data_IF_627547175326
#
_entry.id   IF_627547175326
#
_cell.length_a   1.000
_cell.length_b   1.000
_cell.length_c   1.000
_cell.angle_alpha   90.00
_cell.angle_beta   90.00
_cell.angle_gamma   90.00
#
_symmetry.space_group_name_H-M   'P 1'
#
loop_
_entity.id
_entity.type
_entity.pdbx_description
1 polymer ?
#
# COMPACT_ATOMS: atom_id res chain seq x y z
N UNK A 1 35.80 -48.36 -55.55
CA UNK A 1 36.76 -47.91 -54.35
C UNK A 1 36.83 -46.68 -53.78
N UNK A 2 37.14 -46.01 -54.35
CA UNK A 2 36.90 -44.03 -54.08
C UNK A 2 35.25 -43.38 -54.16
N UNK A 3 34.59 -44.02 -54.71
CA UNK A 3 33.05 -43.91 -54.47
C UNK A 3 32.63 -44.15 -53.05
N UNK A 4 33.17 -45.54 -52.85
CA UNK A 4 32.57 -46.13 -51.61
C UNK A 4 32.92 -45.30 -50.16
N UNK A 5 34.36 -44.63 -50.19
CA UNK A 5 35.12 -44.39 -49.39
C UNK A 5 34.51 -41.94 -49.08
N UNK A 6 34.09 -41.98 -50.13
CA UNK A 6 33.39 -40.61 -50.39
C UNK A 6 31.96 -40.43 -49.38
N UNK A 7 31.31 -41.78 -49.45
CA UNK A 7 29.83 -42.08 -48.93
C UNK A 7 29.58 -42.08 -47.50
N UNK A 8 30.86 -42.86 -46.68
CA UNK A 8 31.32 -43.29 -45.64
C UNK A 8 31.80 -42.01 -45.18
N UNK A 9 32.67 -40.65 -45.71
CA UNK A 9 33.16 -39.86 -45.18
C UNK A 9 31.81 -38.55 -44.98
N UNK A 10 30.90 -38.75 -45.94
CA UNK A 10 29.66 -38.11 -45.61
C UNK A 10 28.97 -38.25 -44.62
N UNK A 11 28.99 -39.86 -44.56
CA UNK A 11 28.07 -39.93 -43.33
C UNK A 11 28.50 -39.67 -41.94
N UNK A 12 30.11 -39.85 -41.97
CA UNK A 12 30.76 -39.79 -41.10
C UNK A 12 30.27 -37.85 -40.43
N UNK A 13 30.58 -37.25 -41.07
CA UNK A 13 30.18 -35.72 -41.14
C UNK A 13 29.39 -35.42 -41.08
N UNK A 14 27.80 -35.90 -41.24
CA UNK A 14 26.57 -36.03 -40.95
C UNK A 14 26.34 -36.36 -39.43
N UNK A 15 27.42 -37.29 -38.96
CA UNK A 15 27.02 -37.84 -37.47
C UNK A 15 27.79 -36.89 -36.93
N UNK A 16 28.89 -36.25 -37.40
CA UNK A 16 29.61 -35.51 -36.22
C UNK A 16 28.93 -34.19 -36.21
N UNK A 17 27.95 -33.93 -37.02
CA UNK A 17 27.49 -32.57 -36.92
C UNK A 17 26.09 -32.59 -36.08
N UNK A 18 25.46 -33.45 -36.27
CA UNK A 18 24.46 -34.04 -35.64
C UNK A 18 24.51 -33.96 -34.06
N UNK A 19 25.74 -34.90 -33.74
CA UNK A 19 26.38 -35.26 -32.03
C UNK A 19 27.02 -33.46 -31.50
N UNK A 20 27.43 -32.74 -32.38
CA UNK A 20 27.90 -31.68 -31.86
C UNK A 20 26.87 -30.47 -31.51
N UNK A 21 25.50 -30.55 -32.54
CA UNK A 21 24.49 -29.68 -32.57
C UNK A 21 23.69 -30.55 -31.24
N UNK A 22 23.43 -32.03 -31.21
CA UNK A 22 22.93 -32.91 -30.09
C UNK A 22 23.43 -32.39 -28.66
N UNK A 23 24.83 -31.86 -28.41
CA UNK A 23 25.07 -31.65 -27.07
C UNK A 23 25.19 -29.90 -26.58
N UNK A 24 24.19 -29.40 -27.51
CA UNK A 24 23.97 -28.17 -26.93
C UNK A 24 23.12 -28.61 -25.11
N UNK A 25 23.81 -27.57 -24.39
CA UNK A 25 23.50 -28.46 -22.65
C UNK A 25 22.21 -28.30 -22.67
N UNK A 26 21.30 -28.83 -22.59
CA UNK A 26 19.96 -28.78 -22.03
C UNK A 26 19.49 -28.02 -20.65
N UNK A 27 21.06 -28.09 -20.05
CA UNK A 27 21.21 -27.41 -18.98
C UNK A 27 21.08 -25.90 -18.84
N UNK A 28 21.10 -25.02 -19.87
CA UNK A 28 20.82 -24.05 -20.15
C UNK A 28 19.65 -22.92 -20.14
N UNK A 29 18.98 -24.41 -21.12
CA UNK A 29 17.23 -24.49 -20.86
C UNK A 29 16.83 -24.85 -19.48
N UNK A 30 16.94 -25.27 -18.50
CA UNK A 30 16.57 -25.40 -17.45
C UNK A 30 17.25 -24.16 -16.66
N UNK A 31 18.05 -23.69 -16.67
CA UNK A 31 18.84 -22.60 -15.83
C UNK A 31 17.61 -21.06 -16.69
N UNK A 32 17.54 -21.13 -17.52
CA UNK A 32 16.64 -20.04 -17.99
C UNK A 32 15.11 -19.92 -17.46
N UNK A 33 14.85 -21.60 -17.48
CA UNK A 33 13.10 -21.60 -17.32
C UNK A 33 13.56 -21.45 -15.11
N UNK A 34 14.37 -21.54 -14.49
CA UNK A 34 14.50 -21.33 -13.42
C UNK A 34 14.44 -19.46 -13.35
N UNK A 35 15.57 -19.13 -14.11
CA UNK A 35 15.46 -17.79 -13.79
C UNK A 35 14.37 -17.41 -14.36
N UNK A 36 13.86 -17.44 -15.42
CA UNK A 36 12.35 -17.10 -15.47
C UNK A 36 11.42 -17.44 -14.42
N UNK A 37 11.33 -18.41 -13.87
CA UNK A 37 10.10 -18.77 -12.60
C UNK A 37 10.78 -17.62 -11.50
N UNK A 38 11.95 -17.33 -11.35
CA UNK A 38 12.48 -16.72 -10.34
C UNK A 38 11.76 -14.99 -10.31
N UNK A 39 12.12 -14.27 -11.93
CA UNK A 39 11.84 -13.34 -12.33
C UNK A 39 10.56 -12.91 -12.51
N UNK A 40 9.56 -14.14 -12.68
CA UNK A 40 7.78 -14.01 -12.40
C UNK A 40 7.46 -14.34 -11.17
N UNK A 41 8.26 -14.69 -9.86
CA UNK A 41 8.03 -14.49 -8.42
C UNK A 41 8.13 -13.79 -7.95
N UNK A 42 9.22 -12.81 -8.29
CA UNK A 42 9.76 -11.54 -7.58
C UNK A 42 8.70 -10.14 -8.56
N UNK A 43 8.34 -10.01 -9.83
CA UNK A 43 7.19 -9.55 -10.30
C UNK A 43 6.47 -9.65 -9.55
N UNK A 44 5.56 -11.00 -9.20
CA UNK A 44 4.31 -11.24 -8.56
C UNK A 44 4.33 -10.24 -7.06
N UNK A 45 5.42 -10.46 -7.08
CA UNK A 45 5.41 -10.16 -5.42
C UNK A 45 5.79 -8.28 -5.07
N UNK A 46 6.41 -7.84 -6.32
CA UNK A 46 6.34 -6.63 -6.32
C UNK A 46 5.02 -5.73 -6.76
N UNK A 47 3.95 -6.49 -7.66
CA UNK A 47 2.78 -6.29 -8.46
C UNK A 47 1.57 -6.32 -6.89
N UNK A 48 2.09 -7.37 -5.98
CA UNK A 48 1.00 -7.62 -5.01
C UNK A 48 1.30 -6.24 -4.06
N UNK A 49 2.68 -6.10 -3.67
CA UNK A 49 3.24 -4.77 -2.44
C UNK A 49 2.96 -3.61 -3.29
N UNK A 50 3.18 -3.50 -4.37
CA UNK A 50 3.04 -2.26 -5.25
C UNK A 50 1.01 -1.84 -5.21
N UNK A 51 0.80 -3.01 -5.67
CA UNK A 51 -1.24 -2.90 -5.12
C UNK A 51 -1.53 -2.51 -4.15
N UNK A 52 -1.43 -3.36 -2.77
CA UNK A 52 -1.49 -3.20 -1.46
C UNK A 52 -0.99 -1.68 -0.99
N UNK A 53 -0.21 -1.30 -1.27
CA UNK A 53 0.48 -0.09 -1.12
C UNK A 53 -0.43 0.98 -1.68
N UNK A 54 -1.37 0.82 -2.51
CA UNK A 54 -1.83 1.99 -3.17
C UNK A 54 -3.14 2.03 -2.68
N UNK A 55 -3.37 0.39 -2.35
CA UNK A 55 -4.99 0.41 -2.13
C UNK A 55 -5.00 1.17 0.06
N UNK A 56 -3.98 0.84 0.92
CA UNK A 56 -3.67 1.39 1.87
C UNK A 56 -3.41 3.00 1.94
N UNK A 57 -2.64 3.80 0.74
CA UNK A 57 -2.87 5.19 0.81
C UNK A 57 -4.10 5.79 0.23
N UNK A 58 -5.21 4.80 -0.74
CA UNK A 58 -6.61 5.63 -0.79
C UNK A 58 -6.80 5.09 0.60
N UNK A 59 -7.13 3.78 0.99
CA UNK A 59 -7.82 4.10 2.12
C UNK A 59 -7.55 4.72 3.47
N UNK A 60 -6.44 5.02 3.54
CA UNK A 60 -5.78 6.20 4.53
C UNK A 60 -6.31 7.88 4.25
N UNK A 61 -6.39 7.90 2.71
CA UNK A 61 -6.41 9.89 2.04
C UNK A 61 -8.19 9.71 2.45
N UNK A 62 -9.38 8.55 2.11
CA UNK A 62 -10.37 8.36 2.38
C UNK A 62 -10.71 8.47 4.25
N UNK A 63 -10.18 7.88 4.98
CA UNK A 63 -10.21 8.32 6.22
C UNK A 63 -9.97 9.88 6.73
N UNK A 64 -9.01 10.16 6.31
CA UNK A 64 -8.41 11.42 6.40
C UNK A 64 -9.85 12.54 5.95
N UNK A 65 -10.22 12.35 4.63
CA UNK A 65 -11.42 13.32 4.37
C UNK A 65 -12.63 13.10 5.04
N UNK A 66 -12.73 11.72 5.45
CA UNK A 66 -13.94 11.74 6.37
C UNK A 66 -14.12 12.25 7.89
N UNK A 67 -12.60 11.69 7.83
CA UNK A 67 -12.43 12.84 9.58
C UNK A 67 -12.56 14.04 9.87
N UNK A 68 -11.98 14.79 8.16
CA UNK A 68 -12.29 16.62 7.92
C UNK A 68 -13.19 16.52 8.02
N UNK A 69 -14.47 15.89 7.10
CA UNK A 69 -15.95 16.10 7.36
C UNK A 69 -16.49 16.38 8.35
N UNK A 70 -16.75 15.47 9.23
CA UNK A 70 -16.79 15.07 10.73
C UNK A 70 -16.55 15.87 11.31
N UNK A 71 -15.29 16.38 11.37
CA UNK A 71 -14.88 17.35 12.42
C UNK A 71 -15.23 18.66 12.10
N UNK A 72 -15.76 19.34 10.78
CA UNK A 72 -16.29 20.14 10.30
C UNK A 72 -17.75 20.66 11.08
N UNK A 73 -18.20 19.34 10.57
CA UNK A 73 -19.87 19.41 11.64
C UNK A 73 -19.89 19.57 13.37
N UNK A 74 -18.37 18.66 13.67
CA UNK A 74 -18.69 19.08 15.06
C UNK A 74 -18.07 20.48 15.71
N UNK A 75 -17.60 21.18 14.54
CA UNK A 75 -16.96 22.63 15.23
C UNK A 75 -18.80 23.30 14.59
N UNK A 76 -19.50 22.90 13.74
CA UNK A 76 -20.48 24.02 13.74
C UNK A 76 -21.50 23.18 15.02
N UNK A 77 -21.71 22.28 15.04
CA UNK A 77 -22.44 21.54 16.59
C UNK A 77 -21.97 22.49 18.04
N UNK A 78 -20.44 22.40 17.93
CA UNK A 78 -19.73 23.20 18.76
C UNK A 78 -20.49 24.68 19.13
N UNK A 79 -20.37 25.46 17.60
CA UNK A 79 -20.67 26.84 17.90
C UNK A 79 -22.21 26.74 18.22
N UNK A 80 -22.96 25.97 17.94
CA UNK A 80 -24.48 26.07 18.04
C UNK A 80 -24.72 25.64 19.76
N UNK A 81 -23.58 25.29 20.54
CA UNK A 81 -24.07 24.65 21.39
C UNK A 81 -24.45 23.43 21.49
N UNK A 82 -24.29 22.43 20.24
CA UNK A 82 -25.07 20.72 20.09
C UNK A 82 -23.76 20.09 20.98
N UNK A 83 -23.80 20.12 21.75
CA UNK A 83 -22.01 19.31 22.61
C UNK A 83 -22.38 17.77 22.26
N UNK A 84 -23.82 17.20 22.11
CA UNK A 84 -23.83 15.97 22.08
C UNK A 84 -23.50 15.36 20.62
N UNK A 85 -24.09 16.46 19.53
CA UNK A 85 -23.84 15.87 18.54
C UNK A 85 -22.32 16.13 18.00
N UNK A 86 -22.12 16.99 18.75
CA UNK A 86 -20.31 17.41 18.11
C UNK A 86 -19.67 15.97 18.50
N UNK A 87 -19.89 16.07 20.29
CA UNK A 87 -19.70 14.43 20.30
C UNK A 87 -19.29 13.44 19.60
N UNK A 88 -20.64 13.38 19.08
CA UNK A 88 -20.61 12.07 18.19
C UNK A 88 -20.36 12.23 17.32
N UNK A 89 -19.94 13.25 16.53
CA UNK A 89 -19.40 13.67 15.42
C UNK A 89 -17.52 13.39 15.49
N UNK A 90 -16.94 13.97 16.41
CA UNK A 90 -15.87 13.51 16.69
C UNK A 90 -15.65 11.96 16.96
N UNK A 91 -16.53 10.81 17.45
CA UNK A 91 -16.36 9.88 17.58
C UNK A 91 -16.43 9.25 16.29
N UNK A 92 -17.15 9.48 15.02
CA UNK A 92 -17.00 9.10 13.81
C UNK A 92 -15.67 9.33 13.26
N UNK A 93 -15.49 10.91 13.32
CA UNK A 93 -14.17 11.04 12.66
C UNK A 93 -12.93 10.21 13.74
N UNK A 94 -12.80 9.96 14.53
CA UNK A 94 -11.91 8.93 15.20
C UNK A 94 -11.82 7.27 15.02
N UNK A 95 -13.02 7.00 14.50
CA UNK A 95 -13.59 5.61 14.06
C UNK A 95 -12.93 5.96 12.44
N UNK A 96 -13.13 6.40 11.65
CA UNK A 96 -12.72 6.43 10.22
C UNK A 96 -10.78 6.61 10.18
N UNK A 97 -10.27 7.40 11.00
CA UNK A 97 -8.75 7.61 11.05
C UNK A 97 -8.52 6.04 11.54
N UNK A 98 -8.95 5.18 12.48
CA UNK A 98 -8.75 4.18 13.06
C UNK A 98 -9.04 3.10 12.02
N UNK A 99 -9.99 3.35 11.19
CA UNK A 99 -10.18 2.35 10.22
C UNK A 99 -8.79 2.52 9.02
N UNK A 100 -8.56 4.00 8.89
CA UNK A 100 -7.62 4.03 7.84
C UNK A 100 -6.31 3.60 7.97
N UNK A 101 -6.06 3.34 9.39
CA UNK A 101 -4.95 3.13 9.82
C UNK A 101 -4.86 1.36 10.36
N UNK A 102 -6.26 0.87 9.86
CA UNK A 102 -5.71 -1.06 10.46
C UNK A 102 -5.36 -1.65 9.49
N UNK A 103 -4.29 -2.66 9.72
CA UNK A 103 -3.62 -3.14 9.44
C UNK A 103 -1.78 -2.54 8.20
N UNK A 104 -1.89 -1.40 8.54
CA UNK A 104 -0.46 -0.82 8.21
C UNK A 104 0.36 -0.69 8.90
N UNK A 105 1.69 -0.76 7.89
CA UNK A 105 2.85 -0.69 8.75
C UNK A 105 2.95 0.05 9.45
N UNK A 106 4.04 0.44 10.31
CA UNK A 106 4.27 1.76 11.52
C UNK A 106 5.06 2.84 10.92
N UNK A 107 4.62 3.45 9.53
CA UNK A 107 5.42 3.85 8.86
C UNK A 107 4.60 5.37 9.55
N UNK A 108 5.64 6.62 9.64
CA UNK A 108 6.04 8.04 9.76
C UNK A 108 4.00 8.62 9.67
N UNK A 109 3.48 8.31 8.54
CA UNK A 109 2.02 9.15 7.91
C UNK A 109 1.46 8.32 8.85
N UNK A 110 1.57 6.89 9.01
CA UNK A 110 0.69 5.78 10.17
C UNK A 110 0.63 6.68 11.51
N UNK A 111 2.09 7.29 12.04
CA UNK A 111 2.39 7.52 13.54
C UNK A 111 1.13 8.77 13.49
N UNK A 112 1.34 9.48 12.50
CA UNK A 112 0.96 11.30 12.46
C UNK A 112 -0.62 10.96 12.51
N UNK A 113 -1.02 9.80 11.72
CA UNK A 113 -2.46 9.56 11.84
C UNK A 113 -2.87 9.31 13.18
N UNK A 114 -2.16 8.58 14.29
CA UNK A 114 -2.83 8.16 15.30
C UNK A 114 -2.11 8.75 16.49
N UNK A 115 -1.81 9.77 16.17
CA UNK A 115 -1.26 11.12 17.37
C UNK A 115 -2.61 12.27 16.87
N UNK A 116 -3.13 12.37 15.76
CA UNK A 116 -4.09 12.88 15.46
C UNK A 116 -5.69 12.16 16.28
N UNK A 117 -6.02 11.08 15.86
CA UNK A 117 -6.67 10.50 17.02
C UNK A 117 -7.26 10.47 17.99
N UNK A 118 -5.41 10.62 18.59
CA UNK A 118 -5.55 10.70 19.95
C UNK A 118 -6.29 12.53 20.48
N UNK A 119 -5.65 13.27 19.72
CA UNK A 119 -6.27 14.65 19.92
C UNK A 119 -7.46 14.80 19.59
N UNK A 120 -8.22 13.85 19.14
CA UNK A 120 -9.86 13.92 18.98
C UNK A 120 -10.42 13.28 19.35
N UNK A 121 -10.05 12.07 20.43
CA UNK A 121 -10.37 11.48 21.34
C UNK A 121 -10.44 12.60 22.73
N UNK A 122 -9.11 13.34 22.59
CA UNK A 122 -9.13 14.23 23.96
C UNK A 122 -10.21 15.07 23.65
N UNK A 123 -10.17 15.88 22.85
CA UNK A 123 -11.13 16.70 22.58
C UNK A 123 -13.02 16.54 22.82
N UNK A 124 -13.00 15.16 22.36
CA UNK A 124 -14.21 14.49 22.38
C UNK A 124 -14.75 14.77 23.79
N UNK A 125 -14.25 13.95 24.57
CA UNK A 125 -13.27 13.56 26.02
C UNK A 125 -13.97 14.62 26.83
N UNK A 126 -13.34 16.12 26.14
CA UNK A 126 -13.48 17.36 27.09
C UNK A 126 -14.83 17.63 27.10
N UNK A 127 -15.47 17.94 25.75
CA UNK A 127 -16.82 17.89 25.16
C UNK A 127 -17.80 16.66 26.28
N UNK A 128 -17.54 15.79 26.16
CA UNK A 128 -18.64 14.88 26.98
C UNK A 128 -18.63 15.43 28.64
N UNK A 129 -17.53 15.82 28.80
CA UNK A 129 -17.04 15.99 30.22
C UNK A 129 -17.93 17.62 31.13
N UNK A 130 -18.50 18.15 29.81
CA UNK A 130 -19.23 19.70 29.81
C UNK A 130 -18.45 20.44 30.44
N UNK A 131 -16.69 20.30 29.43
CA UNK A 131 -15.50 21.54 29.78
C UNK A 131 -15.73 22.29 28.36
N UNK A 132 -15.52 23.47 28.03
CA UNK A 132 -15.36 24.60 27.45
C UNK A 132 -14.13 24.22 26.33
N UNK A 133 -14.34 23.58 25.23
CA UNK A 133 -13.39 23.17 24.50
C UNK A 133 -13.10 24.58 23.55
N UNK A 134 -11.73 24.93 23.60
CA UNK A 134 -11.86 26.20 22.75
C UNK A 134 -11.81 25.75 21.35
N UNK A 135 -12.93 26.51 20.44
CA UNK A 135 -13.19 26.06 18.86
C UNK A 135 -10.86 26.10 18.26
N UNK A 136 -10.13 26.72 18.78
CA UNK A 136 -8.74 27.45 18.13
C UNK A 136 -7.96 25.81 18.37
N UNK A 137 -8.78 24.66 19.08
CA UNK A 137 -8.18 23.71 19.50
C UNK A 137 -8.42 22.82 18.28
N UNK A 138 -9.84 22.81 17.87
CA UNK A 138 -10.50 21.95 16.84
C UNK A 138 -9.81 22.62 15.23
N UNK A 139 -9.62 24.02 15.55
CA UNK A 139 -8.44 24.72 14.38
C UNK A 139 -7.10 23.62 14.14
N UNK A 140 -6.81 23.88 14.93
CA UNK A 140 -5.69 23.34 14.76
C UNK A 140 -5.19 21.78 14.29
N UNK A 141 -6.43 20.66 14.79
CA UNK A 141 -6.46 19.91 14.49
C UNK A 141 -7.23 19.20 13.06
N UNK A 142 -8.20 20.46 12.93
CA UNK A 142 -8.00 20.80 11.32
C UNK A 142 -6.52 20.76 10.39
N UNK A 143 -5.78 22.06 10.53
CA UNK A 143 -5.02 22.05 10.28
C UNK A 143 -3.92 20.92 9.57
N UNK A 144 -3.85 20.18 11.15
CA UNK A 144 -2.91 19.18 10.81
C UNK A 144 -3.52 17.85 9.97
N UNK A 145 -4.93 18.08 9.73
CA UNK A 145 -5.84 17.21 8.94
C UNK A 145 -5.47 17.28 7.35
N UNK A 146 -5.15 18.82 7.02
CA UNK A 146 -5.18 19.36 6.08
C UNK A 146 -3.35 18.82 5.60
N UNK A 147 -2.89 19.02 6.09
CA UNK A 147 -1.25 18.85 6.17
C UNK A 147 -0.89 17.45 5.84
N UNK A 148 -1.95 16.51 6.58
CA UNK A 148 -1.48 15.12 5.96
C UNK A 148 -2.14 14.86 4.60
N UNK A 149 -3.35 15.60 4.42
CA UNK A 149 -4.08 15.71 3.32
C UNK A 149 -3.09 15.77 1.80
N UNK A 150 -2.28 16.80 2.36
CA UNK A 150 -1.94 17.79 1.23
C UNK A 150 -0.35 16.84 1.00
N UNK A 151 0.17 15.88 1.53
CA UNK A 151 1.48 15.17 1.49
C UNK A 151 1.09 14.20 0.45
#
# INVERSE_FOLDING_TARGET
MLKFLAVVLLLAASFATGYYFGQRPVGTLQQTISDLQQALKDLSRNVLDTTMGIERDLRRRQGLIDAKSRLVQAKANVFERNFGDAAKELAEAVDALEAATKGGKSDEAGQAVRDLTGSLREVRLEITMGKSVPLKKLDEIQKRLDQLLNK
#
